data_IF_946975630863
#
_entry.id   IF_946975630863
#
_cell.length_a   1.000
_cell.length_b   1.000
_cell.length_c   1.000
_cell.angle_alpha   90.00
_cell.angle_beta   90.00
_cell.angle_gamma   90.00
#
_symmetry.space_group_name_H-M   'P 1'
#
loop_
_entity.id
_entity.type
_entity.pdbx_description
1 polymer ?
#
# COMPACT_ATOMS: atom_id res chain seq x y z
N UNK A 1 46.34 44.90 -35.14
CA UNK A 1 45.10 45.15 -34.87
C UNK A 1 44.65 43.10 -35.46
N UNK A 2 44.30 43.05 -37.00
CA UNK A 2 44.29 41.35 -37.60
C UNK A 2 44.71 40.52 -36.64
N UNK A 3 45.98 40.81 -35.62
CA UNK A 3 46.54 39.79 -35.37
C UNK A 3 46.01 39.62 -33.66
N UNK A 4 45.62 40.50 -33.36
CA UNK A 4 44.75 40.86 -31.93
C UNK A 4 43.45 39.51 -31.78
N UNK A 5 42.99 39.86 -33.28
CA UNK A 5 41.73 39.48 -33.68
C UNK A 5 41.79 37.51 -33.47
N UNK A 6 42.78 37.67 -34.86
CA UNK A 6 42.77 35.98 -34.72
C UNK A 6 43.78 34.86 -33.16
N UNK A 7 44.22 35.80 -32.36
CA UNK A 7 44.20 35.45 -31.10
C UNK A 7 43.53 35.08 -30.27
N UNK A 8 42.25 36.09 -30.12
CA UNK A 8 41.11 35.84 -29.20
C UNK A 8 40.53 34.27 -29.79
N UNK A 9 39.76 34.42 -31.55
CA UNK A 9 39.15 33.53 -31.93
C UNK A 9 39.92 32.37 -31.52
N UNK A 10 41.36 32.13 -31.33
CA UNK A 10 42.00 31.19 -31.19
C UNK A 10 41.49 30.44 -29.89
N UNK A 11 41.89 31.77 -28.93
CA UNK A 11 41.59 31.41 -27.64
C UNK A 11 40.34 30.99 -27.68
N UNK A 12 39.28 31.19 -27.39
CA UNK A 12 37.90 30.74 -27.52
C UNK A 12 37.17 29.84 -28.06
N UNK A 13 38.15 28.97 -29.18
CA UNK A 13 37.79 27.94 -29.55
C UNK A 13 38.77 26.39 -29.02
N UNK A 14 39.79 27.06 -28.56
CA UNK A 14 40.42 26.15 -27.30
C UNK A 14 39.63 26.28 -26.06
N UNK A 15 39.37 27.25 -25.85
CA UNK A 15 38.43 27.46 -24.59
C UNK A 15 37.33 26.41 -24.48
N UNK A 16 36.47 26.48 -26.03
CA UNK A 16 35.04 26.01 -26.25
C UNK A 16 35.75 23.78 -26.33
N UNK A 17 36.75 23.95 -26.98
CA UNK A 17 37.52 22.38 -27.11
C UNK A 17 37.84 21.87 -25.70
N UNK A 18 38.56 22.82 -25.01
CA UNK A 18 38.53 22.21 -23.53
C UNK A 18 37.73 22.40 -22.45
N UNK A 19 36.55 23.08 -22.65
CA UNK A 19 35.48 23.20 -22.16
C UNK A 19 34.10 22.06 -22.20
N UNK A 20 34.35 21.24 -23.35
CA UNK A 20 33.55 20.07 -23.42
C UNK A 20 34.77 18.91 -23.14
N UNK A 21 35.80 18.57 -23.33
CA UNK A 21 36.48 17.36 -22.79
C UNK A 21 36.54 17.22 -21.33
N UNK A 22 35.44 16.08 -21.26
CA UNK A 22 34.94 14.95 -19.95
C UNK A 22 34.56 15.54 -18.71
N UNK A 23 33.43 15.34 -18.92
CA UNK A 23 32.44 15.06 -17.69
C UNK A 23 32.62 13.65 -17.45
N UNK A 24 33.59 12.99 -17.12
CA UNK A 24 33.60 11.68 -16.98
C UNK A 24 32.08 11.07 -15.63
N UNK A 25 30.87 10.87 -16.28
CA UNK A 25 30.36 10.41 -15.59
C UNK A 25 30.88 9.53 -14.33
N UNK A 26 31.16 9.73 -13.19
CA UNK A 26 31.26 9.15 -11.85
C UNK A 26 29.94 8.24 -11.70
N UNK A 27 30.27 6.88 -12.37
CA UNK A 27 28.79 6.13 -12.14
C UNK A 27 29.10 5.69 -10.90
N UNK A 28 28.93 6.33 -9.79
CA UNK A 28 28.60 6.06 -8.40
C UNK A 28 28.22 5.78 -7.95
N UNK A 29 29.50 4.58 -7.39
CA UNK A 29 29.54 2.85 -6.54
C UNK A 29 27.96 2.80 -6.22
N UNK A 30 27.26 1.57 -6.45
CA UNK A 30 25.73 1.57 -5.97
C UNK A 30 25.57 1.73 -4.56
N UNK A 31 24.92 2.23 -3.79
CA UNK A 31 24.74 1.76 -2.84
C UNK A 31 24.38 0.62 -1.94
N UNK A 32 24.66 0.24 -1.09
CA UNK A 32 24.66 -1.23 -0.70
C UNK A 32 22.93 -1.29 -0.04
N UNK A 33 22.02 -2.24 -0.66
CA UNK A 33 20.70 -2.40 -0.05
C UNK A 33 20.65 -3.50 0.97
N UNK A 34 19.69 -3.25 1.81
CA UNK A 34 19.42 -3.54 3.11
C UNK A 34 17.53 -3.78 3.19
N UNK A 35 17.03 -4.68 3.41
CA UNK A 35 16.01 -4.92 3.60
C UNK A 35 15.66 -4.18 5.26
N UNK A 36 14.12 -3.98 4.69
CA UNK A 36 13.46 -3.17 5.88
C UNK A 36 11.67 -3.66 6.16
N UNK A 37 11.32 -3.73 7.35
CA UNK A 37 10.25 -3.43 8.38
C UNK A 37 8.99 -3.39 6.77
N UNK A 38 7.91 -4.28 6.59
CA UNK A 38 7.16 -3.94 5.55
C UNK A 38 6.18 -2.57 6.13
N UNK A 39 6.22 -3.04 7.37
CA UNK A 39 5.17 -1.74 8.01
C UNK A 39 5.82 -1.35 9.33
N UNK A 40 5.56 -0.19 9.64
CA UNK A 40 5.91 0.50 10.78
C UNK A 40 5.42 -0.01 11.81
N UNK A 41 5.68 0.75 12.68
CA UNK A 41 5.56 0.66 14.42
C UNK A 41 4.17 0.59 14.35
N UNK A 42 3.59 2.01 14.35
CA UNK A 42 2.03 2.54 13.83
C UNK A 42 1.38 2.02 13.26
N UNK A 43 1.43 1.31 12.01
CA UNK A 43 1.03 0.32 11.16
C UNK A 43 0.47 -1.04 11.41
N UNK A 44 1.47 -1.32 12.08
CA UNK A 44 1.16 -3.02 12.63
C UNK A 44 0.12 -3.38 14.01
N UNK A 45 -0.39 -2.44 14.80
CA UNK A 45 -1.09 -2.47 15.45
C UNK A 45 -2.52 -2.17 14.73
N UNK A 46 -2.41 -1.01 14.14
CA UNK A 46 -3.92 -0.40 13.26
C UNK A 46 -4.09 -1.63 12.16
N UNK A 47 -2.88 -2.15 11.98
CA UNK A 47 -3.62 -3.66 10.83
C UNK A 47 -4.15 -4.55 11.39
N UNK A 48 -3.81 -4.88 12.63
CA UNK A 48 -4.40 -5.68 13.51
C UNK A 48 -5.77 -5.44 13.98
N UNK A 49 -5.95 -4.13 14.42
CA UNK A 49 -7.76 -3.84 14.88
C UNK A 49 -8.65 -3.76 13.60
N UNK A 50 -7.77 -3.62 12.28
CA UNK A 50 -8.72 -3.79 10.79
C UNK A 50 -9.13 -5.42 10.96
N UNK A 51 -7.90 -5.93 11.24
CA UNK A 51 -8.58 -7.33 10.87
C UNK A 51 -9.03 -7.99 11.93
N UNK A 52 -9.39 -7.79 13.31
CA UNK A 52 -10.23 -7.74 14.07
C UNK A 52 -11.49 -7.49 14.31
N UNK A 53 -11.39 -5.87 13.77
CA UNK A 53 -12.93 -5.52 13.63
C UNK A 53 -13.79 -6.10 11.98
N UNK A 54 -12.66 -6.37 11.13
CA UNK A 54 -13.46 -6.42 9.63
C UNK A 54 -13.23 -7.84 9.16
N UNK A 55 -13.58 -9.08 10.11
CA UNK A 55 -13.22 -10.58 10.02
C UNK A 55 -13.40 -11.04 8.54
N UNK A 56 -14.62 -10.26 7.92
CA UNK A 56 -15.32 -10.80 6.48
C UNK A 56 -14.40 -10.10 5.38
N UNK A 57 -13.37 -9.04 5.72
CA UNK A 57 -12.94 -8.05 4.72
C UNK A 57 -11.49 -8.88 4.64
N UNK A 58 -11.01 -8.34 3.26
CA UNK A 58 -9.35 -8.80 2.70
C UNK A 58 -8.94 -7.50 2.91
N UNK A 59 -7.61 -7.29 3.69
CA UNK A 59 -6.51 -6.65 3.78
C UNK A 59 -5.46 -6.27 3.54
N UNK A 60 -5.36 -5.38 2.47
CA UNK A 60 -4.02 -5.16 1.83
C UNK A 60 -3.11 -4.27 2.19
N UNK A 61 -1.79 -4.68 2.85
CA UNK A 61 -1.26 -3.50 3.57
C UNK A 61 -0.07 -2.55 2.17
N UNK A 62 0.77 -1.38 2.17
CA UNK A 62 1.57 -0.95 1.60
C UNK A 62 1.32 -1.11 0.12
N UNK A 63 0.04 -0.82 -0.67
CA UNK A 63 -0.49 -1.00 -1.27
C UNK A 63 -0.43 0.32 -2.55
N UNK A 64 0.80 0.12 -3.49
CA UNK A 64 0.97 1.27 -4.68
C UNK A 64 -0.27 1.99 -5.38
N UNK A 65 -0.49 3.03 -5.18
CA UNK A 65 -1.83 3.90 -5.67
C UNK A 65 -1.74 3.37 -7.05
N UNK A 66 -0.92 3.16 -8.01
CA UNK A 66 -0.89 2.59 -9.36
C UNK A 66 -1.28 0.64 -9.25
N UNK A 67 -1.69 0.37 -8.48
CA UNK A 67 -2.11 -0.73 -8.24
C UNK A 67 -3.59 -1.07 -8.45
N UNK A 68 -4.04 0.37 -8.26
CA UNK A 68 -5.45 0.73 -7.94
C UNK A 68 -6.13 2.16 -9.08
N UNK A 69 -5.31 2.72 -9.01
CA UNK A 69 -5.44 3.88 -10.03
C UNK A 69 -5.09 3.96 -11.68
N UNK A 70 -5.35 4.39 -12.33
CA UNK A 70 -4.97 4.81 -13.47
C UNK A 70 -5.23 5.89 -14.59
N UNK A 71 -4.56 6.37 -15.13
CA UNK A 71 -5.20 8.10 -15.70
C UNK A 71 -4.14 7.60 -17.47
N UNK A 72 -5.16 8.65 -18.40
CA UNK A 72 -4.18 8.71 -19.82
C UNK A 72 -3.09 10.00 -19.51
N UNK A 73 -2.14 9.61 -19.87
CA UNK A 73 -0.98 10.30 -20.33
C UNK A 73 -0.17 9.91 -18.60
N UNK A 74 1.57 10.41 -19.00
CA UNK A 74 2.65 10.38 -18.23
C UNK A 74 2.39 11.57 -16.85
N UNK A 75 1.90 12.67 -17.65
CA UNK A 75 1.65 13.47 -16.63
C UNK A 75 1.19 13.62 -15.15
N UNK A 76 -0.03 12.85 -15.67
CA UNK A 76 -1.34 13.10 -14.51
C UNK A 76 -1.09 11.48 -13.83
N UNK A 77 -0.26 10.45 -14.36
CA UNK A 77 0.34 9.22 -13.69
C UNK A 77 1.28 9.59 -12.63
N UNK A 78 1.85 10.33 -13.70
CA UNK A 78 3.15 10.88 -12.03
C UNK A 78 2.51 11.54 -10.68
N UNK A 79 1.35 11.90 -10.96
CA UNK A 79 0.83 12.61 -9.58
C UNK A 79 0.83 11.22 -8.65
N UNK A 80 0.68 10.11 -8.92
CA UNK A 80 0.44 8.89 -8.35
C UNK A 80 1.31 7.76 -8.16
N UNK A 81 1.84 8.21 -8.94
CA UNK A 81 2.63 6.52 -9.26
C UNK A 81 4.02 6.16 -8.46
N UNK A 82 4.36 7.23 -7.32
CA UNK A 82 5.15 7.08 -6.52
C UNK A 82 4.62 6.96 -4.97
N UNK A 83 2.99 6.78 -5.22
CA UNK A 83 1.97 6.97 -3.77
C UNK A 83 2.03 5.23 -3.23
N UNK A 84 1.53 5.59 -2.13
CA UNK A 84 1.48 4.18 -0.89
C UNK A 84 0.30 4.17 0.06
N UNK A 85 -0.67 3.61 -0.44
CA UNK A 85 -1.70 3.33 0.78
C UNK A 85 -1.17 2.18 1.68
N UNK A 86 -1.59 2.98 3.00
CA UNK A 86 -1.08 2.13 4.18
C UNK A 86 -1.96 0.78 4.54
N UNK A 87 -3.10 1.08 4.05
CA UNK A 87 -4.24 0.39 4.33
C UNK A 87 -5.22 -0.14 2.61
N UNK A 88 -5.29 -1.22 2.00
CA UNK A 88 -6.71 -0.93 0.96
C UNK A 88 -7.81 -2.36 2.25
N UNK A 89 -8.58 -1.93 2.43
CA UNK A 89 -9.80 -2.88 2.45
C UNK A 89 -10.43 -3.49 1.40
N UNK A 90 -10.35 -4.27 0.98
CA UNK A 90 -11.74 -5.18 -0.06
C UNK A 90 -12.61 -6.44 0.45
N UNK A 91 -13.99 -6.08 0.05
CA UNK A 91 -14.58 -7.14 0.40
C UNK A 91 -14.43 -8.30 -0.12
N UNK A 92 -15.13 -9.65 -0.49
CA UNK A 92 -14.66 -11.26 -0.82
C UNK A 92 -14.37 -11.01 -2.16
N UNK A 93 -15.44 -10.03 -2.78
CA UNK A 93 -15.46 -10.08 -4.55
C UNK A 93 -13.80 -9.78 -4.95
N UNK A 94 -13.30 -9.01 -3.62
CA UNK A 94 -11.85 -8.41 -4.30
C UNK A 94 -12.20 -6.49 -4.86
N UNK A 95 -13.38 -6.16 -4.67
CA UNK A 95 -14.19 -4.74 -4.83
C UNK A 95 -13.45 -3.48 -3.96
N UNK A 96 -13.03 -2.82 -4.06
CA UNK A 96 -12.57 -1.94 -3.00
C UNK A 96 -13.59 -0.92 -2.28
N UNK A 97 -13.58 -1.39 -0.89
CA UNK A 97 -14.33 -0.56 0.08
C UNK A 97 -13.98 0.97 0.45
N UNK A 98 -12.83 0.69 0.96
CA UNK A 98 -12.04 1.98 1.85
C UNK A 98 -10.08 1.71 1.50
N UNK A 99 -9.55 2.63 1.34
CA UNK A 99 -8.44 3.13 1.11
C UNK A 99 -8.42 3.33 3.08
N UNK A 100 -7.42 3.02 3.66
CA UNK A 100 -7.41 3.72 5.29
C UNK A 100 -5.77 4.29 5.21
N UNK A 101 -5.64 5.33 5.62
CA UNK A 101 -4.39 6.14 5.82
C UNK A 101 -3.82 6.22 7.55
N UNK A 102 -3.22 6.45 8.18
CA UNK A 102 -2.53 6.81 9.12
C UNK A 102 -1.77 8.10 9.05
N UNK A 103 -2.28 9.00 10.03
CA UNK A 103 -1.53 10.31 9.96
C UNK A 103 -0.45 10.27 11.04
N UNK A 104 0.91 10.25 11.10
CA UNK A 104 1.74 9.82 11.93
C UNK A 104 1.79 11.69 12.42
N UNK A 105 1.93 11.86 14.11
CA UNK A 105 2.25 13.00 14.86
C UNK A 105 2.95 13.89 14.20
N UNK A 106 4.00 13.63 13.56
CA UNK A 106 4.92 14.48 12.95
C UNK A 106 5.18 14.94 12.17
N UNK A 107 3.62 15.24 11.63
CA UNK A 107 3.19 16.13 10.40
C UNK A 107 2.74 18.06 10.48
N UNK A 108 3.57 18.18 11.15
CA UNK A 108 3.97 19.76 11.08
C UNK A 108 3.99 20.40 9.49
N UNK A 109 3.83 21.22 8.85
CA UNK A 109 4.12 21.93 7.34
C UNK A 109 4.06 21.17 6.11
N UNK A 110 3.18 19.74 6.33
CA UNK A 110 2.73 18.49 5.21
C UNK A 110 1.21 18.68 4.78
N UNK A 111 0.56 19.63 5.44
CA UNK A 111 -0.98 19.86 5.48
C UNK A 111 -1.30 19.46 3.62
N UNK A 112 -0.84 20.55 2.70
CA UNK A 112 -0.88 20.52 1.57
C UNK A 112 -0.67 19.52 0.74
N UNK A 113 0.03 18.60 1.11
CA UNK A 113 0.30 17.13 0.67
C UNK A 113 -0.72 15.97 0.79
N UNK A 114 -0.41 16.43 1.88
CA UNK A 114 -1.74 14.92 2.72
C UNK A 114 -2.86 15.92 1.80
N UNK A 115 -3.30 16.70 1.56
CA UNK A 115 -4.75 17.09 0.82
C UNK A 115 -4.53 16.77 -0.78
N UNK A 116 -3.26 17.04 -1.42
CA UNK A 116 -3.17 16.70 -2.49
C UNK A 116 -3.21 15.06 -3.04
N UNK A 117 -2.71 14.14 -2.20
CA UNK A 117 -2.98 12.56 -1.75
C UNK A 117 -4.15 12.40 -1.73
N UNK A 118 -5.22 13.18 -0.85
CA UNK A 118 -6.77 12.68 -0.50
C UNK A 118 -7.44 13.14 -1.90
N UNK A 119 -6.85 14.03 -2.73
CA UNK A 119 -7.76 14.45 -3.28
C UNK A 119 -7.76 13.37 -4.73
N UNK A 120 -6.50 12.82 -5.16
CA UNK A 120 -6.34 12.03 -5.91
C UNK A 120 -7.11 10.43 -5.69
N UNK A 121 -7.41 10.02 -4.35
CA UNK A 121 -8.18 9.04 -4.00
C UNK A 121 -9.65 9.32 -4.30
N UNK A 122 -9.98 10.65 -3.88
CA UNK A 122 -11.35 10.82 -3.84
C UNK A 122 -11.46 10.85 -5.58
N UNK A 123 -10.46 11.66 -6.19
CA UNK A 123 -10.61 11.74 -7.91
C UNK A 123 -11.05 10.38 -8.63
N UNK A 124 -10.39 9.57 -7.98
CA UNK A 124 -10.48 8.57 -8.38
C UNK A 124 -11.58 7.46 -7.67
N UNK A 125 -12.71 7.95 -7.53
CA UNK A 125 -13.98 7.75 -7.00
C UNK A 125 -13.92 6.73 -5.38
N UNK A 126 -12.70 6.30 -5.05
CA UNK A 126 -12.68 5.53 -3.55
C UNK A 126 -13.04 6.50 -2.36
N UNK A 127 -13.84 5.84 -1.62
CA UNK A 127 -13.64 6.25 -0.09
C UNK A 127 -12.41 6.58 0.57
N UNK A 128 -12.06 7.09 1.16
CA UNK A 128 -10.86 7.19 2.51
C UNK A 128 -11.33 7.59 3.48
N UNK A 129 -11.02 6.83 4.45
CA UNK A 129 -10.83 6.68 5.89
C UNK A 129 -9.02 6.90 6.96
N UNK A 130 -9.37 8.11 7.57
CA UNK A 130 -8.05 8.62 8.32
C UNK A 130 -7.95 8.28 9.44
N UNK A 131 -7.33 7.92 10.22
CA UNK A 131 -6.44 7.44 11.94
C UNK A 131 -5.51 8.55 12.12
N UNK A 132 -5.87 8.98 13.36
CA UNK A 132 -4.65 9.97 13.62
C UNK A 132 -3.84 8.89 14.63
N UNK A 133 -4.17 8.15 15.35
CA UNK A 133 -3.54 6.88 15.96
C UNK A 133 -4.31 5.49 15.10
N UNK A 134 -3.44 4.36 16.60
CA UNK A 134 -4.03 3.23 16.24
C UNK A 134 -5.56 3.28 16.42
N UNK A 135 -6.71 3.12 16.04
CA UNK A 135 -8.04 3.13 16.45
C UNK A 135 -7.95 1.92 17.10
N UNK A 136 -9.47 2.36 17.58
CA UNK A 136 -10.11 0.68 18.37
C UNK A 136 -11.03 0.24 17.73
N UNK A 137 -11.73 -0.90 18.10
CA UNK A 137 -12.10 -2.00 17.12
C UNK A 137 -13.58 -1.35 17.06
N UNK A 138 -14.67 -0.44 18.04
CA UNK A 138 -15.70 -0.54 17.90
C UNK A 138 -15.73 1.20 16.99
N UNK A 139 -14.87 1.86 16.53
CA UNK A 139 -14.40 3.09 15.83
C UNK A 139 -14.31 2.47 14.51
N UNK A 140 -13.45 1.32 13.93
CA UNK A 140 -13.57 0.65 12.81
C UNK A 140 -14.72 -0.06 12.60
N UNK A 141 -15.51 -0.60 13.48
CA UNK A 141 -16.46 -1.28 13.26
C UNK A 141 -17.93 -0.38 12.49
N UNK A 142 -17.47 0.92 13.64
CA UNK A 142 -18.56 2.18 13.21
C UNK A 142 -18.50 2.83 11.94
N UNK A 143 -17.20 3.05 11.34
CA UNK A 143 -16.80 3.59 10.48
C UNK A 143 -16.57 2.85 9.07
N UNK A 144 -16.78 1.20 9.27
CA UNK A 144 -17.46 0.26 7.86
C UNK A 144 -18.66 0.26 7.70
N UNK A 145 -19.27 0.87 8.98
CA UNK A 145 -20.74 0.50 8.66
C UNK A 145 -21.08 -1.01 9.32
N UNK A 146 -20.67 -1.28 9.99
CA UNK A 146 -20.78 -2.71 10.95
C UNK A 146 -21.32 -2.48 12.22
N UNK A 147 -22.72 -1.92 12.11
CA UNK A 147 -23.81 -2.41 13.56
C UNK A 147 -24.02 -3.62 13.81
N UNK A 148 -23.37 -4.12 14.66
CA UNK A 148 -23.66 -5.26 15.63
C UNK A 148 -25.03 -5.44 15.59
N UNK A 149 -25.70 -6.05 14.45
CA UNK A 149 -26.87 -6.94 14.87
C UNK A 149 -26.80 -7.75 15.68
N UNK A 150 -27.35 -7.52 17.18
CA UNK A 150 -27.66 -8.25 17.74
C UNK A 150 -28.13 -9.23 17.21
N UNK A 151 -27.78 -10.22 17.62
CA UNK A 151 -28.62 -11.89 16.61
C UNK A 151 -29.31 -12.33 17.62
N UNK A 152 -30.53 -11.77 17.34
CA UNK A 152 -31.92 -12.77 17.51
C UNK A 152 -31.58 -13.82 17.54
N UNK A 153 -31.44 -14.75 18.33
CA UNK A 153 -31.50 -16.07 18.63
C UNK A 153 -32.92 -16.40 18.21
N UNK A 154 -32.89 -16.62 16.69
CA UNK A 154 -34.01 -17.60 16.48
C UNK A 154 -33.76 -18.71 16.50
N UNK A 155 -34.57 -18.95 18.00
CA UNK A 155 -34.89 -20.44 17.94
C UNK A 155 -35.14 -21.09 17.03
N UNK A 156 -34.92 -21.80 16.51
CA UNK A 156 -34.68 -22.79 15.52
C UNK A 156 -35.72 -23.99 15.98
N UNK A 157 -37.17 -24.59 16.14
CA UNK A 157 -37.74 -25.08 16.73
C UNK A 157 -37.02 -26.35 16.77
N UNK A 158 -37.51 -26.68 17.89
CA UNK A 158 -37.08 -28.48 18.30
C UNK A 158 -37.99 -29.25 17.01
N UNK A 159 -36.98 -29.78 16.11
CA UNK A 159 -37.30 -31.08 15.41
C UNK A 159 -36.98 -32.59 16.32
N UNK A 160 -37.79 -32.80 16.60
CA UNK A 160 -37.69 -34.32 17.59
C UNK A 160 -37.27 -35.02 16.80
N UNK A 161 -36.26 -36.30 16.95
CA UNK A 161 -36.08 -37.52 16.63
C UNK A 161 -35.32 -37.38 15.19
N UNK A 162 -33.97 -38.23 15.09
CA UNK A 162 -33.75 -39.21 14.68
C UNK A 162 -32.19 -39.44 15.50
N UNK A 163 -32.56 -41.07 16.20
CA UNK A 163 -30.92 -41.20 16.82
C UNK A 163 -29.83 -42.03 15.81
N UNK A 164 -28.66 -42.26 15.59
CA UNK A 164 -27.84 -42.18 14.45
C UNK A 164 -26.91 -41.20 13.65
N UNK A 165 -25.96 -40.63 14.43
CA UNK A 165 -24.89 -41.76 14.07
C UNK A 165 -23.76 -41.60 15.09
N UNK A 166 -23.37 -41.88 16.65
CA UNK A 166 -22.05 -42.08 17.29
C UNK A 166 -21.20 -43.01 16.49
N UNK A 167 -20.11 -42.21 16.37
CA UNK A 167 -18.96 -43.52 15.90
C UNK A 167 -18.35 -43.36 14.56
N UNK A 168 -17.33 -42.80 14.63
CA UNK A 168 -15.82 -43.28 13.28
C UNK A 168 -15.94 -42.09 12.48
N UNK A 169 -14.41 -41.66 12.05
CA UNK A 169 -13.39 -41.58 11.98
C UNK A 169 -12.32 -40.40 12.58
N UNK A 170 -11.72 -40.44 13.49
CA UNK A 170 -10.13 -41.06 13.37
C UNK A 170 -9.75 -40.42 12.75
N UNK A 171 -8.64 -39.10 12.78
CA UNK A 171 -7.15 -38.75 12.38
C UNK A 171 -5.80 -39.73 11.92
N UNK A 172 -5.27 -40.10 10.69
CA UNK A 172 -4.48 -40.66 10.73
C UNK A 172 -3.59 -40.01 9.54
N UNK A 173 -2.47 -39.70 10.48
CA UNK A 173 -0.99 -38.68 9.33
C UNK A 173 -0.65 -40.28 9.30
N UNK A 174 0.18 -40.30 8.21
CA UNK A 174 1.24 -41.24 7.80
C UNK A 174 1.53 -40.55 6.41
N UNK A 175 2.92 -40.43 6.88
CA UNK A 175 3.99 -40.09 5.81
C UNK A 175 5.17 -41.59 5.33
N UNK A 176 5.15 -41.62 3.55
CA UNK A 176 6.36 -41.83 3.64
C UNK A 176 6.02 -42.85 2.67
N UNK A 177 7.21 -42.47 1.24
CA UNK A 177 8.26 -42.75 0.80
C UNK A 177 7.66 -43.85 -0.64
N UNK A 178 7.71 -43.34 -2.03
CA UNK A 178 9.24 -43.84 -2.95
C UNK A 178 8.49 -45.57 -2.99
N UNK A 179 8.21 -45.70 -4.21
CA UNK A 179 8.92 -46.27 -5.11
C UNK A 179 8.41 -46.55 -6.93
N UNK A 180 8.69 -46.05 -7.77
CA UNK A 180 9.51 -46.74 -9.33
C UNK A 180 8.43 -47.84 -9.93
N UNK A 181 8.00 -46.90 -10.92
CA UNK A 181 7.97 -47.68 -12.21
C UNK A 181 9.06 -46.94 -13.14
#
# INVERSE_FOLDING_TARGET
MTWIIILIVVFTILALILGNVKKEKKGGARNPIKGKRILTMNEQPTFIRLREALPEHIILAQVSFSAFMTAQGYATRNLFNRKVADFVVLDKQFNIVAIVELDDSSHKGKEDKDAERDSLIIEAGYRIIRYQRTPDIDQVKKDFGITSIAITTIESETLEKTALVSEAFIFETESHEQKVL
#
